data_IF_549711198801
#
_entry.id   IF_549711198801
#
_cell.length_a   1.000
_cell.length_b   1.000
_cell.length_c   1.000
_cell.angle_alpha   90.00
_cell.angle_beta   90.00
_cell.angle_gamma   90.00
#
_symmetry.space_group_name_H-M   'P 1'
#
loop_
_entity.id
_entity.type
_entity.pdbx_description
1 polymer ?
#
# COMPACT_ATOMS: atom_id res chain seq x y z
N UNK A 1 -7.49 82.53 20.82
CA UNK A 1 -5.98 83.82 21.59
C UNK A 1 -5.35 82.46 21.20
N UNK A 2 -4.30 82.88 19.90
CA UNK A 2 -3.06 82.91 19.83
C UNK A 2 -2.10 81.16 19.34
N UNK A 3 -1.93 80.92 18.44
CA UNK A 3 -0.96 81.27 18.01
C UNK A 3 0.19 80.65 18.56
N UNK A 4 1.42 79.87 17.78
CA UNK A 4 2.35 79.88 16.64
C UNK A 4 2.92 78.61 16.47
N UNK A 5 3.13 78.18 15.23
CA UNK A 5 4.00 78.16 14.47
C UNK A 5 5.28 77.83 14.67
N UNK A 6 5.90 76.48 14.10
CA UNK A 6 7.28 76.08 13.28
C UNK A 6 7.36 74.69 13.53
N UNK A 7 7.27 74.71 11.76
CA UNK A 7 8.21 74.66 10.93
C UNK A 7 9.84 74.20 10.86
N UNK A 8 10.28 73.20 10.41
CA UNK A 8 11.42 72.49 10.01
C UNK A 8 11.71 71.66 10.90
N UNK A 9 12.33 70.43 10.02
CA UNK A 9 13.41 70.22 9.40
C UNK A 9 13.12 68.93 8.95
N UNK A 10 13.10 68.76 7.28
CA UNK A 10 13.56 67.37 6.59
C UNK A 10 14.86 66.50 7.20
N UNK A 11 14.86 65.59 7.74
CA UNK A 11 15.76 64.39 7.15
C UNK A 11 15.71 63.16 6.36
N UNK A 12 15.47 63.03 5.92
CA UNK A 12 15.17 61.84 4.72
C UNK A 12 16.44 60.43 5.27
N UNK A 13 16.03 59.82 6.04
CA UNK A 13 16.86 58.57 6.48
C UNK A 13 16.39 57.54 5.47
N UNK A 14 16.45 57.10 3.85
CA UNK A 14 16.64 55.80 3.16
C UNK A 14 17.25 54.86 3.97
N UNK A 15 16.46 53.85 4.59
CA UNK A 15 16.94 52.83 5.05
C UNK A 15 16.08 51.54 4.15
N UNK A 16 17.07 51.41 3.04
CA UNK A 16 16.54 50.05 2.42
C UNK A 16 16.24 48.75 3.17
N UNK A 17 15.12 48.96 3.36
CA UNK A 17 14.25 47.75 3.61
C UNK A 17 15.09 46.57 2.60
N UNK A 18 15.84 45.87 2.92
CA UNK A 18 16.14 44.88 2.12
C UNK A 18 15.17 44.37 2.41
N UNK A 19 13.98 43.25 1.37
CA UNK A 19 12.94 42.45 1.15
C UNK A 19 13.69 41.29 1.19
N UNK A 20 13.74 40.53 2.13
CA UNK A 20 15.19 39.13 2.34
C UNK A 20 13.24 38.46 2.25
N UNK A 21 13.36 37.53 0.66
CA UNK A 21 11.94 36.31 1.09
C UNK A 21 12.63 35.44 1.44
N UNK A 22 12.33 35.36 2.92
CA UNK A 22 12.21 34.40 3.54
C UNK A 22 11.63 33.03 2.57
N UNK A 23 11.73 31.88 2.03
CA UNK A 23 11.55 30.74 1.46
C UNK A 23 11.42 29.93 2.59
N UNK A 24 10.52 30.05 3.41
CA UNK A 24 9.30 28.79 4.26
C UNK A 24 9.41 27.84 3.39
N UNK A 25 10.74 27.16 3.64
CA UNK A 25 10.69 25.48 3.08
C UNK A 25 10.01 25.31 4.53
N UNK A 26 8.65 24.52 4.07
CA UNK A 26 7.91 23.72 5.52
C UNK A 26 8.40 22.38 4.69
N UNK A 27 9.49 22.18 5.46
CA UNK A 27 9.50 20.89 5.49
C UNK A 27 8.70 19.90 5.65
N UNK A 28 7.64 19.22 4.96
CA UNK A 28 6.87 18.11 5.17
C UNK A 28 7.82 17.09 6.28
N UNK A 29 7.33 16.11 7.29
CA UNK A 29 8.12 15.58 7.55
C UNK A 29 7.79 14.15 6.48
N UNK A 30 8.80 14.22 5.57
CA UNK A 30 8.51 12.54 4.90
C UNK A 30 9.04 11.31 5.85
N UNK A 31 8.07 11.04 6.50
CA UNK A 31 8.07 9.43 7.29
C UNK A 31 7.49 9.13 5.77
N UNK A 32 8.82 9.16 4.86
CA UNK A 32 8.89 8.18 3.76
C UNK A 32 9.32 7.27 4.46
N UNK A 33 8.78 6.53 4.67
CA UNK A 33 9.16 4.82 4.47
C UNK A 33 9.85 4.53 3.37
N UNK A 34 10.90 4.72 3.97
CA UNK A 34 12.13 4.38 2.72
C UNK A 34 12.46 2.79 2.48
N UNK A 35 11.22 2.80 0.96
CA UNK A 35 11.67 1.89 0.77
C UNK A 35 12.69 2.17 -0.14
N UNK A 36 14.15 0.63 0.69
CA UNK A 36 15.02 0.74 -0.10
C UNK A 36 14.88 0.37 -1.12
N UNK A 37 15.62 1.18 -1.95
CA UNK A 37 15.29 1.05 -3.54
C UNK A 37 16.56 0.21 -3.97
N UNK A 38 16.12 -1.01 -4.42
CA UNK A 38 17.20 -2.03 -4.78
C UNK A 38 17.90 -1.33 -6.02
N UNK A 39 19.49 -2.02 -5.26
CA UNK A 39 20.77 -1.69 -6.39
C UNK A 39 20.52 -2.20 -7.76
N UNK A 40 20.81 -1.60 -8.92
CA UNK A 40 20.46 -2.31 -10.11
C UNK A 40 20.51 -3.60 -10.25
N UNK A 41 22.00 -3.90 -9.71
CA UNK A 41 22.59 -5.24 -9.25
C UNK A 41 21.03 -6.18 -8.55
N UNK A 42 20.45 -5.75 -7.73
CA UNK A 42 19.74 -6.58 -7.00
C UNK A 42 18.80 -6.80 -7.62
N UNK A 43 18.09 -5.59 -8.29
CA UNK A 43 16.78 -5.68 -9.41
C UNK A 43 16.91 -6.58 -10.32
N UNK A 44 18.20 -6.74 -11.19
CA UNK A 44 18.35 -7.42 -11.95
C UNK A 44 18.19 -8.93 -11.40
N UNK A 45 18.75 -9.44 -10.28
CA UNK A 45 18.98 -10.43 -9.85
C UNK A 45 17.47 -11.01 -9.15
N UNK A 46 16.85 -10.54 -8.45
CA UNK A 46 15.31 -10.46 -8.26
C UNK A 46 14.32 -10.57 -9.65
N UNK A 47 14.94 -9.92 -10.64
CA UNK A 47 13.96 -9.92 -12.36
C UNK A 47 14.15 -11.26 -12.23
N UNK A 48 15.39 -11.95 -12.36
CA UNK A 48 15.77 -13.36 -12.98
C UNK A 48 15.47 -14.39 -12.29
N UNK A 49 15.33 -14.40 -11.14
CA UNK A 49 14.64 -15.41 -9.98
C UNK A 49 13.04 -15.45 -9.80
N UNK A 50 12.84 -13.89 -10.21
CA UNK A 50 10.89 -13.90 -10.62
C UNK A 50 10.67 -14.86 -11.47
N UNK A 51 11.26 -13.93 -12.94
CA UNK A 51 10.88 -14.99 -14.14
C UNK A 51 11.31 -16.12 -13.93
N UNK A 52 12.39 -17.09 -13.52
CA UNK A 52 12.62 -18.08 -13.64
C UNK A 52 11.94 -19.21 -12.61
N UNK A 53 11.10 -18.65 -11.41
CA UNK A 53 10.04 -19.40 -10.63
C UNK A 53 8.72 -19.35 -11.40
N UNK A 54 8.49 -18.43 -11.94
CA UNK A 54 7.33 -18.35 -13.32
C UNK A 54 7.45 -19.45 -14.12
N UNK A 55 8.56 -19.45 -15.12
CA UNK A 55 9.12 -21.02 -15.53
C UNK A 55 9.13 -22.44 -15.37
N UNK A 56 9.45 -22.39 -14.25
CA UNK A 56 9.17 -23.71 -13.49
C UNK A 56 7.54 -23.72 -12.65
N UNK A 57 7.19 -23.11 -12.21
CA UNK A 57 6.01 -23.06 -11.70
C UNK A 57 4.99 -23.99 -13.46
N UNK A 58 5.12 -22.58 -14.40
CA UNK A 58 4.54 -23.53 -15.74
C UNK A 58 5.32 -24.67 -16.11
N UNK A 59 5.79 -25.08 -16.05
CA UNK A 59 6.80 -26.88 -16.05
C UNK A 59 6.12 -27.69 -14.61
N UNK A 60 5.50 -27.35 -13.47
CA UNK A 60 4.98 -27.97 -12.50
C UNK A 60 6.40 -28.25 -11.93
N UNK A 61 7.06 -27.98 -11.91
CA UNK A 61 8.17 -27.80 -11.16
C UNK A 61 7.99 -26.81 -9.90
N UNK A 62 7.01 -27.16 -8.81
CA UNK A 62 6.66 -26.48 -7.89
C UNK A 62 7.47 -25.99 -6.66
N UNK A 63 8.55 -27.23 -6.37
CA UNK A 63 9.70 -27.19 -5.59
C UNK A 63 10.87 -25.95 -5.99
N UNK A 64 11.33 -26.26 -7.21
CA UNK A 64 12.19 -25.26 -7.11
C UNK A 64 11.89 -23.63 -7.38
N UNK A 65 10.47 -23.43 -7.89
CA UNK A 65 9.72 -22.31 -8.48
C UNK A 65 9.51 -21.80 -6.94
N UNK A 66 9.40 -22.36 -5.75
CA UNK A 66 9.06 -22.13 -4.24
C UNK A 66 10.36 -21.61 -3.87
N UNK A 67 11.88 -22.20 -3.93
CA UNK A 67 12.60 -22.07 -3.25
C UNK A 67 13.51 -20.74 -3.84
N UNK A 68 13.28 -20.33 -5.38
CA UNK A 68 13.20 -19.34 -6.18
C UNK A 68 12.53 -18.08 -5.59
N UNK A 69 11.05 -18.29 -5.68
CA UNK A 69 10.70 -17.18 -4.47
C UNK A 69 11.01 -16.89 -3.45
N UNK A 70 11.75 -17.56 -2.81
CA UNK A 70 12.25 -17.52 -1.36
C UNK A 70 13.73 -16.60 -1.56
N UNK A 71 14.12 -16.79 -2.30
CA UNK A 71 15.18 -15.79 -2.78
C UNK A 71 15.13 -14.63 -3.25
N UNK A 72 13.76 -14.51 -3.99
CA UNK A 72 13.30 -13.08 -4.45
C UNK A 72 12.66 -12.42 -3.04
N UNK A 73 12.62 -12.75 -1.86
CA UNK A 73 11.96 -12.29 -1.21
C UNK A 73 13.42 -12.12 0.13
N UNK A 74 14.59 -13.00 -0.31
CA UNK A 74 15.85 -12.23 0.88
C UNK A 74 16.70 -11.25 0.30
N UNK A 75 16.02 -10.79 -1.52
CA UNK A 75 16.66 -9.65 -2.36
C UNK A 75 15.69 -8.55 -1.43
N UNK A 76 14.36 -8.65 -1.87
CA UNK A 76 13.26 -8.00 -1.50
C UNK A 76 12.19 -8.20 -0.80
N UNK A 77 11.91 -8.25 0.56
CA UNK A 77 11.29 -8.55 1.88
C UNK A 77 9.75 -7.99 1.65
N UNK A 78 9.76 -7.18 1.10
CA UNK A 78 8.55 -6.70 0.93
C UNK A 78 7.76 -6.67 -0.80
N UNK A 79 8.77 -7.37 -1.58
CA UNK A 79 7.85 -7.67 -2.97
C UNK A 79 6.49 -8.09 -2.48
N UNK A 80 5.53 -7.42 -3.50
CA UNK A 80 4.05 -7.90 -3.21
C UNK A 80 3.80 -8.66 -4.27
N UNK A 81 3.99 -9.12 -5.95
CA UNK A 81 4.49 -10.30 -6.49
C UNK A 81 5.14 -11.42 -5.90
N UNK A 82 6.20 -11.41 -5.33
CA UNK A 82 6.99 -12.41 -4.95
C UNK A 82 6.08 -13.00 -3.45
N UNK A 83 5.61 -12.13 -2.84
CA UNK A 83 4.72 -12.50 -1.80
C UNK A 83 3.43 -13.01 -1.66
N UNK A 84 2.32 -12.63 -2.83
CA UNK A 84 1.34 -13.22 -3.10
C UNK A 84 1.73 -14.44 -3.73
N UNK A 85 3.12 -15.13 -4.85
CA UNK A 85 2.81 -15.97 -5.03
C UNK A 85 3.50 -17.41 -4.21
N UNK A 86 4.75 -16.60 -2.90
CA UNK A 86 4.83 -17.92 -2.14
C UNK A 86 3.52 -17.89 -1.09
N UNK A 87 2.51 -17.05 -1.10
CA UNK A 87 1.46 -17.55 -0.19
C UNK A 87 0.34 -18.43 -0.71
N UNK A 88 0.49 -18.55 -2.37
CA UNK A 88 0.09 -19.58 -2.83
C UNK A 88 0.37 -21.36 -2.13
N UNK A 89 1.51 -21.35 -2.61
CA UNK A 89 2.50 -22.50 -2.02
C UNK A 89 2.08 -22.53 -0.78
N UNK A 90 2.61 -21.85 0.37
CA UNK A 90 1.99 -22.27 1.69
C UNK A 90 0.71 -22.35 1.73
N UNK A 91 -0.28 -21.93 1.32
CA UNK A 91 -1.40 -22.16 1.15
C UNK A 91 -1.83 -24.18 0.77
N UNK A 92 -1.14 -24.47 -0.33
CA UNK A 92 -1.05 -25.28 -1.00
C UNK A 92 -0.11 -26.66 0.36
N UNK A 93 0.57 -26.43 0.61
CA UNK A 93 1.36 -26.97 1.69
C UNK A 93 0.30 -27.37 2.77
N UNK A 94 -0.85 -26.64 3.74
CA UNK A 94 -1.31 -26.15 4.05
C UNK A 94 -0.71 -25.82 5.32
N UNK A 95 -0.03 -25.08 5.10
CA UNK A 95 0.71 -23.86 6.28
C UNK A 95 0.11 -22.21 6.19
N UNK A 96 -1.22 -22.64 6.53
CA UNK A 96 -2.18 -21.35 6.23
C UNK A 96 -1.65 -20.33 6.68
N UNK A 97 -1.60 -20.27 8.30
CA UNK A 97 -0.87 -19.20 8.76
C UNK A 97 0.42 -18.28 7.98
N UNK A 98 1.46 -18.85 7.36
CA UNK A 98 2.08 -18.22 6.66
C UNK A 98 1.69 -17.57 5.54
N UNK A 99 0.60 -18.40 4.99
CA UNK A 99 0.50 -18.29 3.34
C UNK A 99 -0.87 -16.95 3.78
N UNK A 100 -1.43 -16.56 4.80
CA UNK A 100 -2.20 -15.77 5.12
C UNK A 100 -1.38 -14.15 5.75
N UNK A 101 -0.43 -14.54 6.50
CA UNK A 101 0.80 -13.87 6.43
C UNK A 101 1.31 -12.92 5.42
N UNK A 102 1.50 -13.49 4.55
CA UNK A 102 2.31 -13.36 2.85
C UNK A 102 1.34 -12.53 2.62
N UNK A 103 0.52 -13.05 1.81
CA UNK A 103 -0.59 -12.42 1.54
C UNK A 103 -1.20 -11.22 1.99
N UNK A 104 -1.54 -10.84 3.24
CA UNK A 104 -1.47 -9.94 3.72
C UNK A 104 -0.69 -8.47 3.91
N UNK A 105 0.54 -8.70 3.61
CA UNK A 105 2.17 -8.12 3.11
C UNK A 105 1.51 -7.95 2.09
N UNK A 106 1.37 -8.90 1.11
CA UNK A 106 1.66 -8.61 -0.46
C UNK A 106 0.23 -7.33 -0.62
N UNK A 107 -1.34 -7.43 -0.06
CA UNK A 107 -1.83 -6.37 -0.19
C UNK A 107 -1.44 -5.60 0.27
N UNK A 108 -1.10 -5.14 1.79
CA UNK A 108 0.12 -3.89 2.20
C UNK A 108 0.81 -3.61 0.98
N UNK A 109 1.67 -4.02 0.24
CA UNK A 109 2.75 -3.31 -0.17
C UNK A 109 1.85 -3.17 -1.95
N UNK A 110 1.29 -3.76 -2.33
CA UNK A 110 0.24 -3.15 -3.54
C UNK A 110 -1.35 -3.23 -3.15
N UNK A 111 -1.94 -2.11 -2.56
CA UNK A 111 -3.21 -2.21 -2.46
C UNK A 111 -3.98 -2.08 -3.41
N UNK A 112 -3.34 -1.16 -4.93
CA UNK A 112 -4.35 -1.17 -5.28
C UNK A 112 -4.43 -2.44 -6.68
N UNK A 113 -3.79 -3.62 -6.34
CA UNK A 113 -3.68 -4.82 -6.86
C UNK A 113 -4.84 -5.60 -6.30
N UNK A 114 -6.38 -5.13 -7.42
CA UNK A 114 -7.42 -6.01 -6.91
C UNK A 114 -7.30 -7.34 -6.46
N UNK A 115 -6.78 -7.95 -7.55
CA UNK A 115 -6.15 -10.01 -7.71
C UNK A 115 -5.92 -9.81 -6.09
N UNK A 116 -4.98 -9.76 -5.25
CA UNK A 116 -4.38 -9.83 -4.06
C UNK A 116 -5.33 -9.50 -2.87
N UNK A 117 -5.78 -8.46 -3.21
CA UNK A 117 -7.38 -8.07 -2.58
C UNK A 117 -8.30 -9.24 -2.01
N UNK A 118 -8.73 -9.50 -3.53
CA UNK A 118 -9.60 -10.42 -3.29
C UNK A 118 -9.13 -11.87 -3.21
N UNK A 119 -7.71 -12.44 -2.99
CA UNK A 119 -7.62 -13.25 -2.80
C UNK A 119 -7.36 -13.57 -1.30
N UNK A 120 -6.90 -11.79 -0.46
CA UNK A 120 -7.01 -12.32 0.70
C UNK A 120 -8.55 -12.19 1.50
N UNK A 121 -9.56 -11.37 0.86
CA UNK A 121 -10.94 -11.58 1.16
C UNK A 121 -11.67 -12.93 1.55
N UNK A 122 -11.32 -13.85 -0.34
CA UNK A 122 -11.65 -15.26 0.04
C UNK A 122 -11.26 -16.00 0.89
N UNK A 123 -9.70 -15.73 1.33
CA UNK A 123 -8.88 -16.56 2.57
C UNK A 123 -9.92 -16.10 3.93
N UNK A 124 -10.02 -14.51 3.77
CA UNK A 124 -10.55 -14.62 6.07
C UNK A 124 -12.12 -15.20 5.60
N UNK A 125 -12.67 -15.21 4.25
CA UNK A 125 -13.98 -16.05 4.49
C UNK A 125 -13.87 -17.40 4.62
N UNK A 126 -12.85 -18.20 3.85
CA UNK A 126 -12.63 -19.52 3.65
C UNK A 126 -12.12 -19.91 5.66
N UNK A 127 -11.64 -19.04 6.22
CA UNK A 127 -11.29 -19.04 7.69
C UNK A 127 -12.22 -18.53 8.83
N UNK A 128 -13.61 -18.19 8.35
CA UNK A 128 -14.42 -17.57 9.10
C UNK A 128 -14.02 -16.33 10.09
N UNK A 129 -13.25 -15.59 9.34
CA UNK A 129 -12.25 -14.45 9.77
C UNK A 129 -13.71 -13.39 8.92
N UNK A 130 -14.99 -13.38 9.30
CA UNK A 130 -15.77 -12.15 8.86
C UNK A 130 -15.35 -11.01 8.69
N UNK A 131 -15.18 -10.42 10.11
CA UNK A 131 -15.49 -8.74 10.18
C UNK A 131 -14.02 -8.59 9.51
N UNK A 132 -12.66 -9.12 9.48
CA UNK A 132 -11.79 -9.15 8.21
C UNK A 132 -12.15 -9.05 7.05
N UNK A 133 -13.01 -9.98 6.29
CA UNK A 133 -13.39 -9.98 5.28
C UNK A 133 -14.40 -8.80 4.84
N UNK A 134 -15.14 -8.28 5.79
CA UNK A 134 -15.84 -7.38 5.35
C UNK A 134 -15.35 -5.91 5.25
N UNK A 135 -13.88 -5.92 6.38
CA UNK A 135 -13.19 -4.97 6.70
C UNK A 135 -12.36 -4.69 5.23
N UNK A 136 -12.26 -5.50 4.95
CA UNK A 136 -11.26 -5.61 3.55
C UNK A 136 -12.45 -5.46 2.27
N UNK A 137 -13.38 -5.85 1.77
CA UNK A 137 -14.62 -5.91 0.63
C UNK A 137 -15.22 -4.43 0.62
N UNK A 138 -15.30 -3.50 2.04
CA UNK A 138 -15.84 -2.14 1.97
C UNK A 138 -14.12 -1.06 1.51
N UNK A 139 -13.14 -1.52 2.02
CA UNK A 139 -12.44 -0.71 1.11
C UNK A 139 -12.17 -1.05 -0.47
N UNK A 140 -12.38 -2.56 -0.92
CA UNK A 140 -12.51 -2.77 -2.45
C UNK A 140 -13.44 -1.94 -2.75
N UNK A 141 -14.36 -1.94 -2.39
CA UNK A 141 -15.73 -1.11 -3.12
C UNK A 141 -15.51 0.21 -3.53
N UNK A 142 -14.54 0.37 -2.09
CA UNK A 142 -14.44 2.51 -2.37
C UNK A 142 -13.29 2.02 -3.17
N UNK A 143 -12.59 1.33 -3.46
CA UNK A 143 -10.82 1.34 -4.02
C UNK A 143 -10.97 1.06 -6.07
N UNK A 144 -12.17 0.19 -5.56
CA UNK A 144 -12.23 -0.52 -7.60
C UNK A 144 -13.76 -0.43 -7.52
N UNK A 145 -14.25 1.14 -8.42
CA UNK A 145 -15.44 1.06 -8.41
C UNK A 145 -16.08 -0.03 -9.45
N UNK A 146 -15.80 -0.12 -10.77
CA UNK A 146 -15.85 -0.67 -11.81
C UNK A 146 -15.45 -1.90 -11.38
N UNK A 147 -15.62 -2.66 -10.57
CA UNK A 147 -15.89 -4.25 -9.94
C UNK A 147 -16.83 -4.42 -9.17
N UNK A 148 -17.60 -5.25 -9.63
CA UNK A 148 -19.38 -5.92 -8.70
C UNK A 148 -19.10 -6.38 -7.83
N UNK A 149 -17.74 -7.49 -8.09
CA UNK A 149 -17.51 -8.65 -7.09
C UNK A 149 -17.47 -8.35 -5.51
N UNK A 150 -16.75 -7.33 -4.99
CA UNK A 150 -16.70 -6.91 -3.47
C UNK A 150 -18.14 -6.17 -2.95
N UNK A 151 -18.92 -5.78 -3.81
CA UNK A 151 -19.90 -5.10 -3.33
C UNK A 151 -21.39 -7.03 -3.06
N UNK A 152 -21.23 -7.14 -4.26
CA UNK A 152 -21.68 -8.94 -4.16
C UNK A 152 -21.44 -9.58 -2.66
N UNK A 153 -20.20 -9.97 -2.49
CA UNK A 153 -19.39 -10.54 -1.56
C UNK A 153 -19.51 -9.87 0.19
N UNK A 154 -19.62 -8.34 -0.37
CA UNK A 154 -20.11 -7.74 0.92
C UNK A 154 -21.35 -7.67 1.24
N UNK A 155 -22.78 -7.74 0.78
CA UNK A 155 -23.77 -7.65 0.60
C UNK A 155 -24.08 -9.71 1.48
N UNK A 156 -23.51 -10.47 0.53
CA UNK A 156 -24.00 -11.87 1.39
C UNK A 156 -23.14 -11.91 2.42
N UNK A 157 -22.23 -11.24 3.22
CA UNK A 157 -21.61 -11.46 4.15
C UNK A 157 -22.64 -10.71 5.19
N UNK A 158 -23.05 -9.62 4.79
CA UNK A 158 -23.96 -8.52 5.62
C UNK A 158 -24.85 -9.75 5.94
N UNK A 159 -25.53 -10.18 4.85
CA UNK A 159 -26.99 -11.14 4.81
C UNK A 159 -26.91 -11.98 5.98
N UNK A 160 -25.59 -12.91 5.81
CA UNK A 160 -25.56 -13.94 6.38
C UNK A 160 -24.97 -13.02 8.40
N UNK A 161 -24.43 -12.14 9.10
CA UNK A 161 -24.64 -11.62 9.74
C UNK A 161 -25.73 -10.85 10.28
N UNK A 162 -26.78 -11.09 9.60
CA UNK A 162 -28.30 -10.48 9.87
C UNK A 162 -27.79 -8.96 10.47
N UNK A 163 -27.00 -8.79 9.18
CA UNK A 163 -26.50 -6.49 9.77
C UNK A 163 -27.18 -6.33 8.54
N UNK A 164 -28.58 -5.97 8.49
CA UNK A 164 -29.48 -5.86 7.44
C UNK A 164 -29.09 -3.98 7.68
N UNK A 165 -29.48 -3.87 8.22
CA UNK A 165 -29.13 -2.03 8.57
C UNK A 165 -27.91 -1.40 7.73
N UNK A 166 -26.67 -2.61 7.72
CA UNK A 166 -25.54 -1.82 7.09
C UNK A 166 -25.89 -1.47 5.62
N UNK A 167 -26.76 -2.24 4.93
CA UNK A 167 -26.89 -2.93 3.47
C UNK A 167 -27.56 -1.48 2.76
N UNK A 168 -28.35 -0.71 3.93
CA UNK A 168 -29.39 0.47 2.96
C UNK A 168 -28.90 1.91 3.16
N UNK A 169 -27.92 2.17 4.13
CA UNK A 169 -27.43 3.26 4.00
C UNK A 169 -26.27 3.94 3.41
#
# INVERSE_FOLDING_TARGET
MNKKNSIWLLVAVWTLVSCGTVKSTREKPAVALAQSSLTPEQQRKYDYFFLEAMRLKEKKDYASAFGLLQHCLDIHPNAASALYEVSQYYMFLRQVPQGQEALEKAVANAPDNYWYSQGLASLYQQQNELDKAVTLLEQMVVRFPAKQDPLFNLLDLYGRQEKYDEVIS
#
